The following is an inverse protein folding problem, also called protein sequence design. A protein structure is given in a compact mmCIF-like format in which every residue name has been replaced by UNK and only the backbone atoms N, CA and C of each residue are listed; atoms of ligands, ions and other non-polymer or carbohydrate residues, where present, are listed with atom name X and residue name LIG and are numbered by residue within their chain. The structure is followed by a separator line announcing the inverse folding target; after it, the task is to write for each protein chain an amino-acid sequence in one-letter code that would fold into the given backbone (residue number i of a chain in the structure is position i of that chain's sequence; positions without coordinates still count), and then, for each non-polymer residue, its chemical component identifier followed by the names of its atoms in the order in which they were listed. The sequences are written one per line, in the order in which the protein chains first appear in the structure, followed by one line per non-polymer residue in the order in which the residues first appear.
data_IF_173114962559
#
_entry.id   IF_173114962559
#
_cell.length_a   1.000
_cell.length_b   1.000
_cell.length_c   1.000
_cell.angle_alpha   90.00
_cell.angle_beta   90.00
_cell.angle_gamma   90.00
#
_symmetry.space_group_name_H-M   'P 1'
#
loop_
_entity.id
_entity.type
_entity.pdbx_description
1 polymer ?
#
# COMPACT_ATOMS: atom_id res chain seq x y z
N UNK A 1 -0.54 24.52 -52.49
CA UNK A 1 -1.07 23.55 -53.71
C UNK A 1 -1.18 22.18 -52.93
N UNK A 2 -1.83 21.84 -53.17
CA UNK A 2 -1.75 20.03 -52.27
C UNK A 2 -1.15 19.88 -51.35
N UNK A 3 -2.12 19.89 -50.19
CA UNK A 3 -3.43 18.66 -49.85
C UNK A 3 -4.68 19.33 -49.18
N UNK A 4 -5.24 19.28 -49.79
CA UNK A 4 -7.03 19.40 -49.02
C UNK A 4 -7.60 18.14 -49.61
N UNK A 5 -7.78 17.10 -49.08
CA UNK A 5 -9.39 16.01 -48.84
C UNK A 5 -9.58 14.53 -48.05
N UNK A 6 -10.48 15.05 -48.00
CA UNK A 6 -11.84 13.56 -47.41
C UNK A 6 -10.94 13.09 -46.00
N UNK A 7 -12.12 13.20 -44.59
CA UNK A 7 -12.25 12.21 -43.30
C UNK A 7 -12.30 10.58 -44.57
N UNK A 8 -11.78 9.53 -43.80
CA UNK A 8 -12.37 8.54 -43.91
C UNK A 8 -13.28 7.89 -42.80
N UNK A 9 -13.92 7.21 -43.13
CA UNK A 9 -14.51 6.58 -41.78
C UNK A 9 -13.42 5.24 -40.91
N UNK A 10 -13.08 5.82 -40.03
CA UNK A 10 -12.26 5.08 -38.75
C UNK A 10 -13.07 3.40 -38.31
N UNK A 11 -13.17 2.92 -38.98
CA UNK A 11 -14.18 1.37 -38.53
C UNK A 11 -14.10 1.11 -37.50
N UNK A 12 -14.52 0.64 -36.34
CA UNK A 12 -14.66 0.55 -35.02
C UNK A 12 -13.23 -0.38 -34.83
N UNK A 13 -13.55 -1.60 -35.36
CA UNK A 13 -12.99 -2.52 -35.26
C UNK A 13 -11.04 -2.55 -35.52
N UNK A 14 -10.90 -1.35 -36.18
CA UNK A 14 -9.77 -1.00 -36.20
C UNK A 14 -8.65 -0.49 -34.86
N UNK A 15 -9.43 0.40 -33.94
CA UNK A 15 -9.03 0.58 -32.89
C UNK A 15 -9.70 -0.43 -31.64
N UNK A 16 -10.01 -1.42 -31.97
CA UNK A 16 -10.30 -2.70 -31.11
C UNK A 16 -9.17 -3.34 -31.52
N UNK A 17 -8.73 -3.71 -32.85
CA UNK A 17 -7.64 -4.33 -33.14
C UNK A 17 -5.87 -3.66 -32.49
N UNK A 18 -6.03 -2.39 -32.71
CA UNK A 18 -4.81 -2.02 -32.13
C UNK A 18 -4.47 -2.01 -30.85
N UNK A 19 -5.64 -1.52 -30.07
CA UNK A 19 -6.00 -1.95 -28.42
C UNK A 19 -5.60 -3.63 -28.13
N UNK A 20 -6.19 -4.56 -29.07
CA UNK A 20 -5.93 -5.70 -28.75
C UNK A 20 -4.40 -6.15 -28.86
N UNK A 21 -3.83 -5.64 -29.90
CA UNK A 21 -2.31 -5.71 -30.20
C UNK A 21 -1.43 -5.10 -29.05
N UNK A 22 -1.68 -4.04 -28.74
CA UNK A 22 -1.28 -3.06 -27.67
C UNK A 22 -1.42 -4.04 -26.32
N UNK A 23 -2.49 -4.44 -25.71
CA UNK A 23 -2.97 -5.06 -24.61
C UNK A 23 -1.98 -6.34 -24.85
N UNK A 24 -1.86 -6.89 -25.82
CA UNK A 24 -1.41 -8.11 -26.11
C UNK A 24 0.26 -7.90 -26.10
N UNK A 25 0.79 -7.02 -26.50
CA UNK A 25 2.25 -6.44 -26.76
C UNK A 25 2.78 -5.99 -25.29
N UNK A 26 1.83 -5.17 -24.14
CA UNK A 26 2.05 -4.88 -22.93
C UNK A 26 1.99 -6.54 -22.29
N UNK A 27 1.12 -7.31 -22.06
CA UNK A 27 0.59 -8.31 -21.76
C UNK A 27 2.37 -9.68 -22.21
N UNK A 28 2.82 -9.37 -23.20
CA UNK A 28 3.95 -9.80 -23.61
C UNK A 28 5.35 -9.71 -22.87
N UNK A 29 5.13 -7.89 -22.85
CA UNK A 29 6.22 -7.86 -22.35
C UNK A 29 6.22 -7.82 -20.84
N UNK A 30 5.40 -7.38 -20.16
CA UNK A 30 5.02 -7.63 -18.62
C UNK A 30 5.04 -9.22 -18.09
N UNK A 31 5.02 -9.82 -19.21
CA UNK A 31 5.12 -11.53 -18.70
C UNK A 31 6.81 -11.84 -18.88
N UNK A 32 6.98 -10.98 -19.91
CA UNK A 32 8.57 -11.33 -20.41
C UNK A 32 9.59 -10.41 -18.83
N UNK A 33 9.13 -9.44 -18.41
CA UNK A 33 9.50 -8.97 -17.25
C UNK A 33 9.45 -9.23 -16.40
N UNK A 34 8.57 -9.92 -16.08
CA UNK A 34 8.08 -10.77 -14.84
C UNK A 34 8.48 -12.40 -14.89
N UNK A 35 8.99 -12.91 -16.29
CA UNK A 35 9.75 -13.85 -16.31
C UNK A 35 11.27 -13.75 -16.15
N UNK A 36 11.76 -12.51 -16.74
CA UNK A 36 13.54 -12.11 -16.74
C UNK A 36 13.44 -11.64 -14.89
N UNK A 37 12.48 -11.61 -14.04
CA UNK A 37 12.65 -11.22 -12.76
C UNK A 37 12.52 -12.45 -11.66
N UNK A 38 11.92 -13.84 -12.48
CA UNK A 38 10.74 -14.43 -11.87
C UNK A 38 12.37 -15.58 -12.20
N UNK A 39 13.13 -15.88 -13.40
CA UNK A 39 14.57 -16.38 -13.63
C UNK A 39 15.88 -16.22 -12.78
N UNK A 40 16.18 -14.74 -12.64
CA UNK A 40 16.86 -14.33 -11.66
C UNK A 40 16.24 -14.57 -10.50
N UNK A 41 15.17 -15.12 -9.93
CA UNK A 41 14.44 -15.98 -8.57
C UNK A 41 14.76 -17.37 -8.64
N UNK A 42 15.20 -18.09 -10.09
CA UNK A 42 15.50 -19.35 -9.98
C UNK A 42 16.90 -19.58 -9.94
N UNK A 43 17.71 -19.13 -10.43
CA UNK A 43 19.13 -18.62 -10.99
C UNK A 43 20.28 -18.51 -9.97
N UNK A 44 19.76 -18.73 -8.88
CA UNK A 44 21.06 -18.96 -7.70
C UNK A 44 20.98 -19.31 -6.01
N UNK A 45 20.75 -20.80 -6.35
CA UNK A 45 21.57 -21.13 -4.73
C UNK A 45 21.24 -23.30 -5.27
N UNK A 46 22.58 -23.38 -4.93
CA UNK A 46 22.96 -25.12 -4.88
C UNK A 46 21.36 -26.29 -5.17
N UNK A 47 21.97 -27.00 -5.90
CA UNK A 47 21.50 -28.51 -6.29
C UNK A 47 20.82 -29.08 -4.77
N UNK A 48 19.68 -28.79 -4.16
CA UNK A 48 18.50 -29.93 -3.53
C UNK A 48 17.78 -29.50 -2.93
N UNK A 49 16.09 -30.01 -3.53
CA UNK A 49 15.01 -28.99 -2.47
C UNK A 49 14.44 -30.25 -1.54
N UNK A 50 15.07 -29.90 -0.35
CA UNK A 50 13.81 -30.14 0.65
C UNK A 50 12.67 -29.14 1.43
N UNK A 51 11.88 -29.19 0.52
CA UNK A 51 10.40 -28.18 1.11
C UNK A 51 9.79 -29.43 2.11
N UNK A 52 10.13 -29.65 3.58
CA UNK A 52 9.53 -30.21 4.50
C UNK A 52 9.03 -28.99 5.10
N UNK A 53 7.55 -29.27 4.69
CA UNK A 53 6.39 -28.69 5.72
C UNK A 53 6.80 -29.05 6.60
N UNK A 54 7.11 -28.26 7.89
CA UNK A 54 6.97 -28.70 9.01
C UNK A 54 5.86 -28.42 9.36
N UNK A 55 4.93 -29.50 10.20
CA UNK A 55 3.86 -30.01 10.45
C UNK A 55 2.77 -29.00 11.53
N UNK A 56 2.46 -28.67 11.14
CA UNK A 56 2.01 -27.72 12.63
C UNK A 56 1.88 -28.42 13.85
N UNK A 57 2.66 -28.03 15.04
CA UNK A 57 2.40 -29.06 15.92
C UNK A 57 0.91 -28.67 16.78
N UNK A 58 0.38 -29.64 17.15
CA UNK A 58 -0.82 -29.87 17.71
C UNK A 58 -0.70 -28.77 18.92
N UNK A 59 -1.56 -28.08 19.80
CA UNK A 59 -1.47 -27.21 20.80
C UNK A 59 -1.08 -27.83 21.85
N UNK A 60 0.55 -27.21 22.20
CA UNK A 60 0.75 -28.10 23.20
C UNK A 60 0.49 -27.14 24.34
N UNK A 61 -0.84 -27.43 25.45
CA UNK A 61 -0.88 -26.56 26.47
C UNK A 61 0.40 -26.07 27.57
N UNK A 62 0.70 -25.17 27.06
CA UNK A 62 1.66 -24.58 28.19
C UNK A 62 0.90 -23.57 29.00
N UNK A 63 0.51 -24.55 30.12
CA UNK A 63 -0.13 -23.37 31.67
C UNK A 63 1.29 -22.74 32.01
N UNK A 64 0.63 -21.42 32.20
CA UNK A 64 1.38 -20.14 32.51
C UNK A 64 1.71 -19.99 33.74
N UNK A 65 2.68 -20.41 34.75
CA UNK A 65 2.94 -20.23 35.87
C UNK A 65 2.60 -19.06 36.61
N UNK A 66 1.47 -18.45 37.25
CA UNK A 66 1.08 -17.25 37.96
C UNK A 66 1.58 -17.66 39.35
N UNK A 67 2.97 -17.28 40.08
CA UNK A 67 2.69 -16.90 41.27
C UNK A 67 2.01 -16.81 42.31
N UNK A 68 2.64 -17.62 43.61
CA UNK A 68 2.38 -17.25 45.04
C UNK A 68 0.97 -17.12 45.79
N UNK A 69 0.43 -18.40 45.84
CA UNK A 69 0.31 -18.47 47.83
C UNK A 69 -0.30 -20.03 47.89
N UNK A 70 0.34 -19.98 49.36
CA UNK A 70 0.06 -21.24 50.46
C UNK A 70 -1.24 -21.47 50.63
N UNK A 71 -1.71 -22.77 50.60
CA UNK A 71 -2.50 -23.44 51.56
C UNK A 71 -2.78 -25.01 51.33
N UNK A 72 -1.72 -26.00 52.15
CA UNK A 72 -1.85 -27.17 52.67
C UNK A 72 -2.92 -28.27 51.95
N UNK A 73 -2.39 -29.29 52.20
CA UNK A 73 -2.72 -31.00 52.68
C UNK A 73 -4.00 -31.64 51.95
N UNK A 74 -3.86 -32.65 51.60
CA UNK A 74 -4.23 -33.80 51.53
C UNK A 74 -3.43 -34.83 50.20
N UNK A 75 -3.06 -35.93 51.02
CA UNK A 75 -2.59 -37.29 50.08
C UNK A 75 -3.73 -37.82 50.01
N UNK A 76 -3.68 -38.44 48.95
CA UNK A 76 -3.97 -40.23 49.03
C UNK A 76 -3.44 -40.78 47.37
N UNK A 77 -2.62 -41.87 47.46
CA UNK A 77 -2.09 -42.31 46.20
C UNK A 77 -2.32 -43.31 46.44
N UNK A 78 -2.64 -43.75 44.91
CA UNK A 78 -2.67 -45.14 44.99
C UNK A 78 -2.02 -45.84 43.47
N UNK A 79 -1.26 -47.07 43.70
CA UNK A 79 0.19 -47.49 43.10
C UNK A 79 -0.33 -47.93 41.57
N UNK A 80 0.68 -47.83 40.70
CA UNK A 80 0.42 -48.69 39.45
C UNK A 80 0.91 -50.50 39.72
N UNK A 81 0.06 -51.60 39.06
CA UNK A 81 0.38 -52.60 38.57
C UNK A 81 1.18 -53.30 37.61
N UNK A 82 1.81 -53.57 37.26
CA UNK A 82 1.93 -54.51 35.94
C UNK A 82 2.99 -55.64 36.61
N UNK A 83 2.58 -57.10 35.90
CA UNK A 83 2.52 -58.14 35.98
C UNK A 83 2.96 -59.27 36.24
N UNK A 84 2.61 -60.36 37.05
CA UNK A 84 3.14 -61.78 37.20
C UNK A 84 1.72 -62.57 36.45
N UNK A 85 2.33 -64.17 36.33
CA UNK A 85 1.75 -65.32 35.70
C UNK A 85 1.99 -66.02 37.32
N UNK A 86 1.10 -67.36 36.96
CA UNK A 86 1.02 -68.44 36.75
C UNK A 86 0.69 -69.70 37.91
N UNK A 87 -0.30 -70.71 37.28
CA UNK A 87 -0.87 -72.05 37.49
C UNK A 87 -1.60 -71.92 38.50
N UNK A 88 -2.62 -72.69 38.41
CA UNK A 88 -3.18 -73.87 38.78
C UNK A 88 -4.65 -74.63 37.98
N UNK A 89 -5.14 -76.20 37.64
CA UNK A 89 -6.15 -76.49 37.02
C UNK A 89 -6.01 -77.87 37.92
N UNK A 90 -7.13 -78.30 38.41
CA UNK A 90 -7.96 -79.31 37.29
C UNK A 90 -9.52 -79.57 37.63
N UNK A 91 -10.29 -79.64 35.86
CA UNK A 91 -11.50 -80.65 35.53
C UNK A 91 -12.80 -80.51 35.78
N UNK A 92 -13.98 -80.60 34.87
CA UNK A 92 -13.98 -81.32 34.03
C UNK A 92 -15.43 -80.78 33.01
N UNK A 93 -15.21 -81.75 31.92
CA UNK A 93 -16.12 -81.98 30.88
C UNK A 93 -17.98 -81.00 30.82
N UNK A 94 -18.35 -80.67 29.50
CA UNK A 94 -18.09 -81.21 28.09
C UNK A 94 -18.65 -80.91 27.33
N UNK A 95 -18.85 -81.20 25.81
CA UNK A 95 -19.86 -80.62 24.76
C UNK A 95 -19.56 -79.29 23.50
N UNK A 96 -18.88 -79.24 22.55
CA UNK A 96 -19.60 -78.74 21.25
C UNK A 96 -20.21 -78.11 20.76
N UNK A 97 -20.27 -76.27 20.54
CA UNK A 97 -21.14 -76.18 19.39
C UNK A 97 -20.35 -74.70 19.04
N UNK A 98 -20.16 -74.51 17.16
CA UNK A 98 -19.81 -73.87 16.35
C UNK A 98 -20.70 -72.45 16.79
N UNK A 99 -20.06 -70.90 16.46
CA UNK A 99 -20.61 -70.30 15.00
C UNK A 99 -20.16 -68.74 15.31
N UNK A 100 -18.84 -68.02 15.02
CA UNK A 100 -19.27 -66.97 14.40
C UNK A 100 -18.61 -65.62 15.80
N UNK A 101 -17.30 -64.52 15.87
CA UNK A 101 -17.52 -63.78 16.39
C UNK A 101 -18.33 -62.24 15.79
N UNK A 102 -18.99 -61.81 16.19
CA UNK A 102 -19.77 -60.27 16.77
C UNK A 102 -19.49 -59.13 15.58
N UNK A 103 -19.82 -58.65 14.74
CA UNK A 103 -19.34 -56.74 14.23
C UNK A 103 -19.39 -56.36 15.03
N UNK A 104 -18.37 -56.31 15.61
CA UNK A 104 -18.28 -54.88 16.58
C UNK A 104 -18.89 -53.87 15.74
N UNK A 105 -19.96 -53.24 16.32
CA UNK A 105 -20.28 -52.03 16.09
C UNK A 105 -19.28 -50.87 15.65
N UNK A 106 -19.22 -49.64 14.43
CA UNK A 106 -18.30 -48.73 14.19
C UNK A 106 -18.52 -47.46 15.39
N UNK A 107 -17.88 -47.51 15.61
CA UNK A 107 -17.25 -45.73 15.99
C UNK A 107 -17.72 -45.03 15.82
N UNK A 108 -19.11 -44.38 15.41
CA UNK A 108 -19.44 -42.56 14.77
C UNK A 108 -19.30 -41.69 15.90
N UNK A 109 -17.81 -41.31 16.08
CA UNK A 109 -17.44 -39.88 16.86
C UNK A 109 -18.36 -39.23 16.32
N UNK A 110 -19.64 -38.51 16.80
CA UNK A 110 -20.37 -37.83 16.39
C UNK A 110 -19.74 -36.20 16.25
N UNK A 111 -19.00 -35.79 15.01
CA UNK A 111 -18.51 -34.71 14.89
C UNK A 111 -19.40 -33.42 15.42
N UNK A 112 -19.11 -33.05 16.48
CA UNK A 112 -20.00 -31.75 16.75
C UNK A 112 -20.45 -31.02 15.31
N UNK A 113 -21.28 -29.96 15.75
CA UNK A 113 -21.74 -29.33 14.45
C UNK A 113 -21.30 -28.27 14.07
N UNK A 114 -20.29 -27.54 15.02
CA UNK A 114 -19.31 -26.35 14.93
C UNK A 114 -18.43 -26.61 13.86
N UNK A 115 -17.85 -27.78 14.32
CA UNK A 115 -16.57 -28.67 13.59
C UNK A 115 -16.73 -28.75 12.55
N UNK A 116 -18.04 -29.31 12.33
CA UNK A 116 -19.13 -29.80 10.55
C UNK A 116 -19.02 -28.59 10.16
N UNK A 117 -19.29 -27.15 10.86
CA UNK A 117 -19.85 -25.91 10.11
C UNK A 117 -18.42 -25.34 9.73
N UNK A 118 -17.28 -25.74 10.26
CA UNK A 118 -15.87 -25.26 9.80
C UNK A 118 -15.27 -26.02 9.22
N UNK A 119 -15.49 -27.20 8.97
CA UNK A 119 -15.03 -27.89 8.03
C UNK A 119 -15.61 -27.86 6.72
N UNK A 120 -17.07 -27.32 6.88
CA UNK A 120 -17.70 -26.91 5.54
C UNK A 120 -17.27 -25.88 5.08
N UNK A 121 -16.92 -24.99 5.72
CA UNK A 121 -16.81 -23.52 5.40
C UNK A 121 -15.35 -23.49 5.00
N UNK A 122 -14.56 -24.23 5.25
CA UNK A 122 -13.26 -24.89 5.08
C UNK A 122 -13.33 -25.21 3.41
N UNK A 123 -14.13 -26.00 2.91
CA UNK A 123 -14.39 -26.59 1.48
C UNK A 123 -13.86 -25.17 0.31
N UNK A 124 -13.78 -25.70 -0.43
CA UNK A 124 -13.51 -24.57 -1.81
C UNK A 124 -14.83 -25.07 -2.23
N UNK A 125 -15.56 -23.30 -2.29
CA UNK A 125 -16.65 -22.73 -2.69
C UNK A 125 -16.19 -22.13 -3.95
N UNK A 126 -16.87 -22.01 -5.28
CA UNK A 126 -16.69 -21.51 -6.50
C UNK A 126 -17.70 -20.17 -6.08
N UNK A 127 -16.48 -19.40 -6.49
CA UNK A 127 -17.35 -18.30 -6.03
C UNK A 127 -18.06 -17.37 -7.58
N UNK A 128 -19.24 -17.80 -7.50
CA UNK A 128 -19.73 -17.04 -8.56
C UNK A 128 -19.99 -15.40 -8.43
N UNK A 129 -19.57 -14.91 -9.10
CA UNK A 129 -19.18 -13.29 -9.00
C UNK A 129 -20.90 -13.08 -10.13
N UNK A 130 -21.39 -11.99 -9.08
CA UNK A 130 -22.58 -11.84 -9.45
C UNK A 130 -22.32 -10.31 -10.12
N UNK A 131 -23.35 -10.08 -11.33
CA UNK A 131 -22.73 -8.59 -12.15
C UNK A 131 -23.00 -7.44 -11.20
N UNK A 132 -23.62 -7.47 -10.32
CA UNK A 132 -24.08 -6.50 -8.85
C UNK A 132 -23.21 -6.16 -8.21
N UNK A 133 -22.22 -7.17 -7.73
CA UNK A 133 -20.71 -6.91 -7.35
C UNK A 133 -19.71 -6.48 -7.49
N UNK A 134 -19.36 -6.44 -9.27
CA UNK A 134 -18.67 -6.15 -9.94
C UNK A 134 -18.33 -4.63 -9.81
N UNK A 135 -18.89 -3.67 -8.93
CA UNK A 135 -18.33 -2.03 -8.73
C UNK A 135 -17.20 -2.38 -7.55
N UNK A 136 -17.93 -3.19 -6.75
CA UNK A 136 -17.01 -3.35 -4.86
C UNK A 136 -16.13 -4.33 -5.17
N UNK A 137 -15.80 -5.15 -6.45
CA UNK A 137 -14.53 -5.37 -6.97
C UNK A 137 -13.53 -4.79 -7.44
N UNK A 138 -14.12 -4.11 -8.27
CA UNK A 138 -12.98 -2.92 -8.98
C UNK A 138 -12.81 -1.64 -7.74
N UNK A 139 -13.77 -1.47 -7.28
CA UNK A 139 -13.02 -0.50 -5.68
C UNK A 139 -12.32 -0.99 -5.38
N UNK A 140 -12.41 -2.17 -5.03
CA UNK A 140 -11.38 -3.02 -3.50
C UNK A 140 -10.05 -3.22 -4.65
N UNK A 141 -10.09 -3.94 -6.18
CA UNK A 141 -8.65 -3.73 -7.11
C UNK A 141 -7.97 -2.70 -7.08
N UNK A 142 -8.96 -1.44 -7.44
CA UNK A 142 -8.42 -0.18 -7.88
C UNK A 142 -7.79 0.56 -6.02
N UNK A 143 -8.50 0.25 -5.00
CA UNK A 143 -8.14 1.00 -3.72
C UNK A 143 -8.78 1.95 -3.60
N UNK A 144 -9.75 2.39 -3.33
CA UNK A 144 -10.20 3.54 -4.12
C UNK A 144 -10.17 4.25 -2.64
N UNK A 145 -10.27 4.08 -1.85
CA UNK A 145 -9.74 5.01 -0.66
C UNK A 145 -8.18 5.49 -0.90
N UNK A 146 -7.37 4.67 -1.07
CA UNK A 146 -6.14 5.10 -1.39
C UNK A 146 -5.71 5.91 -2.59
N UNK A 147 -6.48 5.52 -3.18
CA UNK A 147 -6.75 6.55 -4.81
C UNK A 147 -6.81 7.64 -4.48
N UNK A 148 -8.30 7.79 -3.55
CA UNK A 148 -8.66 9.47 -3.31
C UNK A 148 -7.78 10.21 -2.59
N UNK A 149 -7.14 9.28 -1.65
CA UNK A 149 -5.61 10.12 -0.70
C UNK A 149 -4.89 10.67 -1.59
N UNK A 150 -4.32 9.74 -2.77
CA UNK A 150 -3.81 10.44 -3.82
C UNK A 150 -4.11 11.77 -4.59
N UNK A 151 -5.01 11.07 -4.93
CA UNK A 151 -5.87 12.27 -5.60
C UNK A 151 -5.83 13.59 -5.55
N UNK A 152 -6.27 13.68 -3.81
CA UNK A 152 -6.48 14.78 -3.12
C UNK A 152 -5.07 15.27 -2.58
N UNK A 153 -3.68 14.52 -2.36
CA UNK A 153 -2.26 15.17 -2.58
C UNK A 153 -2.56 15.63 -3.69
N UNK A 154 -2.26 15.09 -4.90
CA UNK A 154 -2.28 15.92 -6.34
C UNK A 154 -3.17 17.42 -6.14
N UNK A 155 -4.44 17.37 -5.82
CA UNK A 155 -5.26 18.52 -5.59
C UNK A 155 -4.44 19.65 -4.81
N UNK A 156 -4.20 19.25 -3.97
CA UNK A 156 -3.18 20.01 -2.81
C UNK A 156 -2.07 20.87 -3.89
N UNK A 157 -1.30 19.71 -4.36
CA UNK A 157 -0.48 19.92 -5.46
C UNK A 157 -0.87 21.61 -6.40
N UNK A 158 -1.63 21.23 -7.17
CA UNK A 158 -2.47 21.83 -7.97
C UNK A 158 -2.83 23.52 -7.16
N UNK A 159 -3.96 23.09 -6.15
CA UNK A 159 -4.30 24.26 -5.23
C UNK A 159 -2.87 25.69 -4.75
N UNK A 160 -1.97 24.90 -4.58
CA UNK A 160 -0.72 25.63 -4.08
C UNK A 160 0.03 26.55 -5.47
N UNK A 161 0.01 25.93 -6.41
CA UNK A 161 0.57 26.51 -7.55
C UNK A 161 0.49 28.03 -7.52
N UNK A 162 1.26 28.91 -8.02
CA UNK A 162 1.50 30.25 -7.95
C UNK A 162 0.71 30.71 -9.23
N UNK A 163 -0.45 30.17 -10.11
CA UNK A 163 -1.11 30.49 -10.92
C UNK A 163 -2.99 30.69 -11.26
N UNK A 164 -3.45 31.24 -11.68
CA UNK A 164 -4.69 31.34 -11.21
C UNK A 164 -6.02 30.00 -11.33
N UNK A 165 -6.49 29.82 -10.31
CA UNK A 165 -7.34 28.59 -10.42
C UNK A 165 -8.23 27.93 -11.61
N UNK A 166 -7.78 27.31 -12.47
CA UNK A 166 -8.33 27.03 -13.53
C UNK A 166 -9.71 25.30 -13.33
N UNK A 167 -10.61 25.48 -12.89
CA UNK A 167 -11.57 24.26 -12.19
C UNK A 167 -11.56 23.30 -13.36
N UNK A 168 -11.44 23.45 -14.37
CA UNK A 168 -11.60 22.03 -15.73
C UNK A 168 -10.29 21.62 -15.79
N UNK A 169 -9.12 21.86 -15.56
CA UNK A 169 -7.59 21.88 -15.43
C UNK A 169 -7.50 20.84 -14.47
N UNK A 170 -7.70 21.10 -12.92
CA UNK A 170 -8.09 21.27 -12.01
C UNK A 170 -9.05 19.49 -12.03
N UNK A 171 -10.04 19.46 -12.46
CA UNK A 171 -10.76 18.14 -12.77
C UNK A 171 -10.26 16.86 -13.50
N UNK A 172 -9.81 17.41 -14.62
CA UNK A 172 -8.97 16.24 -15.69
C UNK A 172 -7.72 15.69 -15.00
N UNK A 173 -6.48 17.10 -14.38
CA UNK A 173 -5.85 16.37 -13.70
C UNK A 173 -6.01 15.06 -12.52
N UNK A 174 -7.23 15.66 -11.85
CA UNK A 174 -7.46 14.82 -10.70
C UNK A 174 -8.39 13.30 -11.37
N UNK A 175 -9.00 13.91 -11.97
CA UNK A 175 -9.72 12.47 -13.11
C UNK A 175 -8.23 11.70 -13.90
N UNK A 176 -7.73 11.82 -13.96
CA UNK A 176 -6.25 11.24 -14.91
C UNK A 176 -5.39 10.66 -14.05
N UNK A 177 -5.19 11.56 -12.94
CA UNK A 177 -4.24 10.79 -11.49
C UNK A 177 -5.16 10.06 -10.86
N UNK A 178 -6.58 10.05 -10.76
CA UNK A 178 -7.19 8.88 -10.54
C UNK A 178 -7.02 7.48 -11.61
N UNK A 179 -7.32 7.58 -12.16
CA UNK A 179 -7.17 6.43 -13.26
C UNK A 179 -5.45 5.86 -13.29
N UNK A 180 -4.60 6.50 -13.32
CA UNK A 180 -3.07 6.33 -13.29
C UNK A 180 -2.83 5.34 -12.02
N UNK A 181 -3.65 5.89 -10.94
CA UNK A 181 -3.71 5.64 -9.58
C UNK A 181 -4.20 4.15 -9.35
N UNK A 182 -5.71 4.04 -10.24
CA UNK A 182 -6.25 2.89 -10.13
C UNK A 182 -5.41 1.28 -11.17
N UNK A 183 -4.94 2.15 -12.21
CA UNK A 183 -3.95 1.05 -12.86
C UNK A 183 -2.92 0.79 -12.33
N UNK A 184 -1.91 1.77 -11.35
CA UNK A 184 -1.18 1.30 -10.56
C UNK A 184 -1.21 0.13 -9.29
N UNK A 185 -2.45 0.37 -8.41
CA UNK A 185 -2.74 -0.19 -7.73
C UNK A 185 -3.41 -1.87 -8.18
N UNK A 186 -4.25 -2.21 -9.31
CA UNK A 186 -4.51 -3.36 -9.93
C UNK A 186 -3.24 -3.78 -10.11
N UNK A 187 -2.55 -3.42 -11.17
CA UNK A 187 -0.92 -4.04 -11.32
C UNK A 187 -0.30 -4.66 -9.83
N UNK A 188 0.19 -3.81 -9.10
CA UNK A 188 0.75 -4.24 -8.03
C UNK A 188 -0.42 -5.32 -7.32
N UNK A 189 -1.88 -5.32 -7.31
CA UNK A 189 -2.35 -6.58 -6.89
C UNK A 189 -2.23 -7.49 -7.37
N UNK A 190 -1.68 -7.78 -8.86
CA UNK A 190 -1.76 -8.62 -9.70
C UNK A 190 -0.01 -9.32 -9.48
N UNK A 191 0.90 -9.03 -8.85
CA UNK A 191 2.11 -9.21 -9.07
C UNK A 191 2.00 -9.39 -7.41
N UNK A 192 1.16 -9.08 -6.41
CA UNK A 192 1.53 -9.30 -5.17
C UNK A 192 0.77 -10.63 -4.77
N UNK A 193 -0.18 -11.13 -5.32
CA UNK A 193 -0.84 -12.12 -5.66
C UNK A 193 -0.59 -13.29 -4.35
N UNK A 194 0.85 -13.94 -4.74
CA UNK A 194 1.27 -15.52 -4.03
C UNK A 194 1.81 -14.67 -2.23
N UNK A 195 1.90 -13.62 -2.26
CA UNK A 195 2.58 -13.11 -0.72
C UNK A 195 1.34 -12.39 -0.11
N UNK A 196 0.21 -11.81 -1.32
CA UNK A 196 -0.67 -11.48 -0.12
C UNK A 196 -1.75 -12.85 -0.05
N UNK A 197 -1.66 -13.46 -0.11
CA UNK A 197 -2.01 -15.25 0.51
C UNK A 197 -1.86 -15.40 1.74
N UNK A 198 -0.51 -15.07 1.74
CA UNK A 198 0.17 -15.66 3.24
C UNK A 198 0.08 -14.57 4.60
N UNK A 199 -0.58 -13.24 4.17
CA UNK A 199 -0.53 -12.42 4.96
C UNK A 199 -1.88 -12.04 5.57
N UNK A 200 -2.44 -12.15 6.80
CA UNK A 200 -4.16 -11.77 7.24
C UNK A 200 -4.57 -10.59 6.91
N UNK A 201 -3.65 -9.46 6.90
CA UNK A 201 -4.58 -8.50 6.29
C UNK A 201 -4.99 -8.48 4.45
N UNK A 202 -4.30 -8.93 3.50
CA UNK A 202 -4.21 -9.09 2.45
C UNK A 202 -4.88 -10.46 1.87
N UNK A 203 -4.79 -11.51 2.76
CA UNK A 203 -5.58 -12.75 2.08
C UNK A 203 -6.84 -12.46 1.40
N UNK A 204 -7.43 -11.67 1.43
CA UNK A 204 -8.84 -11.19 1.28
C UNK A 204 -8.97 -10.10 0.40
N UNK A 205 -8.06 -10.22 -0.61
CA UNK A 205 -8.05 -9.07 -2.00
C UNK A 205 -8.74 -10.01 -3.04
N UNK A 206 -9.45 -9.34 -3.58
CA UNK A 206 -10.10 -10.06 -5.00
C UNK A 206 -9.82 -10.65 -5.77
N UNK A 207 -7.91 -10.66 -6.24
CA UNK A 207 -7.54 -11.53 -7.03
C UNK A 207 -7.10 -12.63 -6.16
N UNK A 208 -6.17 -12.63 -4.76
CA UNK A 208 -6.30 -13.94 -3.74
C UNK A 208 -7.55 -14.68 -4.03
N UNK A 209 -8.38 -14.39 -3.98
CA UNK A 209 -9.59 -15.14 -3.62
C UNK A 209 -10.04 -15.38 -4.57
N UNK A 210 -9.28 -15.64 -5.97
CA UNK A 210 -10.10 -15.36 -7.20
C UNK A 210 -11.32 -14.65 -7.50
N UNK A 211 -11.88 -13.75 -7.02
CA UNK A 211 -13.19 -13.18 -7.22
C UNK A 211 -13.02 -12.35 -8.52
N UNK A 212 -12.00 -12.57 -9.43
CA UNK A 212 -12.03 -11.86 -10.62
C UNK A 212 -10.39 -12.75 -11.06
N UNK A 213 -10.51 -12.52 -12.77
CA UNK A 213 -9.60 -13.19 -13.71
C UNK A 213 -7.84 -12.35 -13.57
N UNK A 214 -7.00 -12.88 -13.15
CA UNK A 214 -5.90 -11.83 -13.71
C UNK A 214 -5.83 -10.94 -14.97
N UNK A 215 -6.23 -11.77 -15.93
CA UNK A 215 -6.10 -11.17 -16.77
C UNK A 215 -7.34 -10.31 -17.30
N UNK A 216 -8.79 -10.37 -16.52
CA UNK A 216 -9.37 -9.16 -16.12
C UNK A 216 -8.92 -8.19 -15.55
N UNK A 217 -7.99 -8.44 -14.48
CA UNK A 217 -7.34 -7.08 -13.49
C UNK A 217 -6.25 -6.46 -14.54
N UNK A 218 -6.22 -7.11 -15.32
CA UNK A 218 -4.84 -6.57 -16.31
C UNK A 218 -5.37 -5.73 -17.36
N UNK A 219 -6.36 -6.40 -17.70
CA UNK A 219 -7.35 -5.01 -18.74
C UNK A 219 -8.10 -3.99 -18.26
N UNK A 220 -8.55 -4.29 -17.18
CA UNK A 220 -8.96 -3.23 -16.20
C UNK A 220 -7.27 -2.21 -15.87
N UNK A 221 -6.80 -2.35 -15.75
CA UNK A 221 -5.42 -1.66 -14.94
C UNK A 221 -5.16 -1.15 -16.66
N UNK A 222 -5.17 -1.71 -17.53
CA UNK A 222 -4.66 -0.99 -19.28
C UNK A 222 -6.11 -0.15 -19.52
N UNK A 223 -7.30 -0.11 -18.84
CA UNK A 223 -8.18 0.59 -19.38
C UNK A 223 -8.45 1.71 -18.70
N UNK A 224 -7.78 1.62 -17.25
CA UNK A 224 -7.31 3.12 -16.38
C UNK A 224 -5.98 3.69 -17.10
N UNK A 225 -5.03 2.41 -17.29
CA UNK A 225 -3.37 3.69 -17.14
C UNK A 225 -3.50 4.38 -18.95
N UNK A 226 -4.33 3.65 -20.18
CA UNK A 226 -3.93 4.62 -20.95
C UNK A 226 -4.77 5.46 -21.10
N UNK A 227 -6.03 5.46 -21.21
CA UNK A 227 -6.44 6.91 -21.07
C UNK A 227 -6.46 7.75 -19.88
N UNK A 228 -6.01 7.53 -18.83
CA UNK A 228 -5.66 8.23 -17.64
C UNK A 228 -4.38 8.95 -17.69
N UNK A 229 -3.25 8.56 -18.22
CA UNK A 229 -1.98 9.14 -19.14
C UNK A 229 -2.24 9.72 -20.47
N UNK A 230 -3.57 9.38 -20.91
CA UNK A 230 -3.57 10.18 -22.46
C UNK A 230 -4.38 11.38 -21.92
N UNK A 231 -5.35 11.25 -21.10
CA UNK A 231 -5.56 12.98 -20.42
C UNK A 231 -4.77 13.64 -20.04
N UNK A 232 -3.52 13.03 -18.86
CA UNK A 232 -2.62 13.73 -18.63
C UNK A 232 -1.53 14.28 -19.15
N UNK A 233 -1.73 13.61 -20.22
CA UNK A 233 -0.63 14.09 -21.79
C UNK A 233 -1.05 15.28 -22.75
N UNK A 234 -2.82 14.70 -23.02
CA UNK A 234 -2.67 15.14 -24.30
C UNK A 234 -4.29 16.86 -23.21
N UNK A 235 -4.94 16.41 -22.37
CA UNK A 235 -5.50 17.42 -21.97
C UNK A 235 -4.85 18.84 -20.38
N UNK A 236 -3.95 18.27 -20.31
CA UNK A 236 -3.07 18.82 -19.37
C UNK A 236 -1.85 19.12 -19.73
N UNK A 237 -0.87 18.40 -19.87
CA UNK A 237 0.25 18.88 -20.63
C UNK A 237 1.52 17.67 -20.42
N UNK A 238 2.27 17.70 -21.21
CA UNK A 238 3.20 16.41 -21.92
C UNK A 238 3.78 16.07 -20.53
N UNK A 239 4.29 17.38 -19.35
CA UNK A 239 4.78 16.68 -18.28
C UNK A 239 4.89 15.85 -17.25
N UNK A 240 3.39 16.38 -17.07
CA UNK A 240 2.30 15.59 -16.00
C UNK A 240 1.78 14.56 -16.70
N UNK A 241 1.68 14.34 -17.72
CA UNK A 241 1.15 12.69 -18.55
C UNK A 241 2.82 12.06 -18.34
N UNK A 242 4.21 12.45 -18.32
CA UNK A 242 5.31 11.95 -18.26
C UNK A 242 5.17 11.57 -16.66
N UNK A 243 5.24 12.06 -16.05
CA UNK A 243 4.98 12.00 -14.45
C UNK A 243 4.25 10.78 -13.92
N UNK A 244 3.23 10.56 -14.33
CA UNK A 244 1.91 10.00 -14.36
C UNK A 244 2.54 8.64 -15.02
N UNK A 245 2.69 8.34 -16.09
CA UNK A 245 3.46 7.05 -16.91
C UNK A 245 4.83 6.64 -15.86
N UNK A 246 5.18 8.09 -15.43
CA UNK A 246 6.53 7.31 -14.48
C UNK A 246 6.33 6.78 -13.16
N UNK A 247 5.26 7.29 -12.73
CA UNK A 247 4.93 6.72 -11.30
C UNK A 247 4.20 5.44 -11.30
N UNK A 248 3.34 5.30 -12.82
CA UNK A 248 2.85 3.83 -12.37
C UNK A 248 4.15 2.88 -12.63
N UNK A 249 5.04 3.29 -13.65
CA UNK A 249 5.97 2.45 -13.83
C UNK A 249 6.91 1.92 -12.43
N UNK A 250 7.70 3.28 -11.19
CA UNK A 250 7.85 3.43 -10.28
C UNK A 250 7.18 2.78 -9.61
N UNK A 251 6.01 2.59 -9.29
CA UNK A 251 5.19 1.82 -8.52
C UNK A 251 5.12 0.22 -8.65
N UNK A 252 5.32 0.02 -9.89
CA UNK A 252 4.24 -1.39 -10.40
C UNK A 252 5.72 -2.04 -10.54
N UNK A 253 6.75 -1.83 -11.12
CA UNK A 253 8.13 -2.02 -11.53
C UNK A 253 9.59 -1.98 -11.14
N UNK A 254 9.71 -0.92 -10.26
CA UNK A 254 10.57 -0.78 -9.55
C UNK A 254 10.45 -1.28 -7.82
N UNK A 255 9.21 -0.19 -7.48
CA UNK A 255 8.46 -0.41 -6.01
C UNK A 255 8.61 -1.81 -5.20
N UNK A 256 7.28 -2.39 -6.31
CA UNK A 256 6.38 -3.65 -6.05
C UNK A 256 7.98 -4.95 -5.79
N UNK A 257 8.44 -5.17 -6.69
CA UNK A 257 9.66 -6.68 -6.50
C UNK A 257 10.65 -6.17 -5.78
N UNK A 258 11.33 -4.25 -5.04
CA UNK A 258 11.91 -3.99 -3.89
C UNK A 258 11.95 -4.51 -2.93
N UNK A 259 10.40 -4.41 -2.54
CA UNK A 259 9.70 -4.75 -1.28
C UNK A 259 10.59 -6.17 -1.24
N UNK A 260 10.79 -7.01 -2.00
CA UNK A 260 11.23 -8.41 -1.88
C UNK A 260 12.66 -8.32 -1.56
N UNK A 261 13.74 -7.47 -2.52
CA UNK A 261 14.80 -8.01 -2.39
C UNK A 261 15.68 -6.63 -2.24
N UNK A 262 15.54 -5.47 -1.01
CA UNK A 262 15.76 -4.80 -0.59
C UNK A 262 15.24 -3.91 0.56
N UNK A 263 16.09 -3.19 1.66
CA UNK A 263 15.26 -2.01 2.60
C UNK A 263 14.61 -0.95 1.56
N UNK A 264 15.56 -0.61 0.46
CA UNK A 264 15.31 0.43 -0.63
C UNK A 264 14.10 0.58 -0.68
N UNK A 265 13.40 -0.45 -0.66
CA UNK A 265 12.01 -0.25 -0.77
C UNK A 265 11.02 0.73 -0.26
N UNK A 266 11.88 1.29 1.00
CA UNK A 266 11.12 2.01 1.49
C UNK A 266 11.16 3.71 0.83
N UNK A 267 12.65 3.63 0.64
CA UNK A 267 12.92 5.46 -0.31
C UNK A 267 12.27 5.73 -1.55
N UNK A 268 12.30 4.55 -2.23
CA UNK A 268 11.28 4.08 -4.02
C UNK A 268 10.31 4.51 -3.42
N UNK A 269 9.51 3.86 -2.61
CA UNK A 269 7.93 3.93 -2.18
C UNK A 269 7.92 5.56 -1.95
N UNK A 270 8.52 6.06 -0.98
CA UNK A 270 8.85 7.61 -0.61
C UNK A 270 8.43 8.44 -1.98
N UNK A 271 9.65 8.17 -2.90
CA UNK A 271 9.68 9.20 -4.17
C UNK A 271 8.28 8.73 -5.07
N UNK A 272 7.79 7.16 -4.87
CA UNK A 272 6.51 7.15 -5.76
C UNK A 272 5.10 8.37 -5.16
N UNK A 273 5.43 8.03 -3.52
CA UNK A 273 4.13 9.09 -3.10
C UNK A 273 4.17 10.32 -3.13
N UNK A 274 5.72 11.23 -3.12
CA UNK A 274 6.02 12.39 -3.56
C UNK A 274 5.68 13.15 -4.96
N UNK A 275 5.58 11.96 -6.05
CA UNK A 275 5.05 12.24 -7.12
C UNK A 275 4.20 13.13 -7.53
N UNK A 276 2.45 12.60 -7.00
CA UNK A 276 1.39 13.29 -7.49
C UNK A 276 1.24 14.38 -6.78
N UNK A 277 1.51 15.12 -5.88
CA UNK A 277 1.30 16.55 -5.26
C UNK A 277 2.62 17.30 -6.74
N UNK A 278 3.44 16.80 -7.09
CA UNK A 278 4.19 17.51 -8.16
C UNK A 278 3.50 17.27 -9.40
N UNK A 279 2.91 16.31 -9.61
CA UNK A 279 1.79 16.24 -10.43
C UNK A 279 0.81 17.07 -10.76
N UNK A 280 0.04 17.61 -9.75
CA UNK A 280 -1.09 18.49 -9.14
C UNK A 280 -0.01 20.03 -9.49
N UNK A 281 0.87 20.11 -9.11
CA UNK A 281 1.42 21.17 -9.23
C UNK A 281 1.80 21.49 -10.70
N UNK A 282 2.64 20.71 -11.61
CA UNK A 282 3.05 20.74 -12.93
C UNK A 282 1.86 20.61 -13.97
N UNK A 283 0.45 20.10 -12.99
CA UNK A 283 -0.96 20.39 -14.18
C UNK A 283 -1.40 21.81 -14.34
N UNK A 284 -0.92 22.59 -13.18
CA UNK A 284 -1.61 23.83 -12.92
C UNK A 284 -0.07 24.87 -13.77
N UNK A 285 1.15 24.57 -13.14
CA UNK A 285 1.93 25.55 -14.73
C UNK A 285 2.48 25.05 -15.42
N UNK A 286 2.52 23.86 -16.00
CA UNK A 286 3.33 23.16 -17.11
C UNK A 286 4.91 23.22 -16.83
N UNK A 287 5.23 23.31 -15.38
CA UNK A 287 6.48 23.61 -15.29
C UNK A 287 7.40 22.92 -14.13
N UNK A 288 8.00 22.01 -13.96
CA UNK A 288 8.64 21.71 -12.55
C UNK A 288 9.45 22.60 -11.99
N UNK A 289 9.00 22.98 -10.56
CA UNK A 289 9.17 24.17 -10.18
C UNK A 289 9.79 23.77 -8.42
N UNK A 290 10.69 24.68 -7.98
CA UNK A 290 11.14 24.47 -6.51
C UNK A 290 9.57 24.06 -5.63
N UNK A 291 8.79 25.11 -5.84
CA UNK A 291 7.62 24.96 -4.96
C UNK A 291 7.14 22.91 -4.94
N UNK A 292 6.74 22.94 -6.49
CA UNK A 292 6.55 21.58 -6.56
C UNK A 292 7.46 20.48 -6.08
N UNK A 293 8.42 20.64 -6.00
CA UNK A 293 9.49 19.32 -4.95
C UNK A 293 9.50 20.16 -3.61
N UNK A 294 9.11 20.98 -3.08
CA UNK A 294 8.36 21.18 -1.80
C UNK A 294 7.72 20.55 -1.37
N UNK A 295 6.51 20.28 -1.98
CA UNK A 295 5.21 19.77 -1.49
C UNK A 295 5.72 17.98 -2.06
N UNK A 296 6.20 17.86 -2.69
CA UNK A 296 6.80 17.01 -2.96
C UNK A 296 7.58 16.13 -1.66
N UNK A 297 8.32 16.65 -1.63
CA UNK A 297 9.15 16.92 -0.27
C UNK A 297 8.20 16.87 1.06
N UNK A 298 7.36 17.46 1.44
CA UNK A 298 6.03 17.15 2.57
C UNK A 298 6.11 15.81 2.18
N UNK A 299 5.46 14.78 1.52
CA UNK A 299 4.81 13.84 1.60
C UNK A 299 6.11 13.28 1.46
N UNK A 300 7.12 13.01 0.78
CA UNK A 300 8.54 12.51 0.92
C UNK A 300 8.48 11.79 2.53
N UNK A 301 8.89 13.48 3.41
CA UNK A 301 9.26 13.26 4.89
C UNK A 301 8.18 12.85 5.79
N UNK A 302 7.12 12.57 5.13
CA UNK A 302 5.62 12.51 6.09
C UNK A 302 5.62 10.84 6.35
N UNK A 303 5.65 10.23 4.81
CA UNK A 303 5.69 9.11 4.24
C UNK A 303 6.64 7.99 5.84
N UNK A 304 7.97 8.31 6.23
CA UNK A 304 8.44 7.92 6.71
C UNK A 304 8.07 7.59 8.52
N UNK A 305 7.42 7.96 8.86
CA UNK A 305 6.91 8.36 10.32
C UNK A 305 5.83 7.56 10.29
N UNK A 306 4.85 7.70 9.31
CA UNK A 306 3.69 6.90 9.14
C UNK A 306 3.83 5.65 8.58
N UNK A 307 4.49 4.91 7.39
CA UNK A 307 4.67 3.91 6.94
C UNK A 307 5.51 3.08 8.16
N UNK A 308 6.63 3.71 8.50
CA UNK A 308 7.99 2.83 9.92
C UNK A 308 6.96 2.27 10.69
N UNK A 309 5.86 3.67 11.28
CA UNK A 309 5.10 2.75 12.55
C UNK A 309 4.09 1.96 12.30
N UNK A 310 3.49 1.82 11.15
CA UNK A 310 2.87 0.81 10.77
C UNK A 310 3.33 -0.54 10.00
N UNK A 311 4.46 -0.52 9.64
CA UNK A 311 4.84 -1.49 9.65
C UNK A 311 5.75 -2.56 10.69
N UNK A 312 5.99 -1.67 11.44
CA UNK A 312 6.28 -2.04 13.03
C UNK A 312 5.52 -3.13 13.63
N UNK A 313 4.16 -2.50 13.77
CA UNK A 313 2.97 -3.18 14.17
C UNK A 313 2.71 -4.86 13.47
N UNK A 314 2.88 -4.59 11.62
CA UNK A 314 3.01 -5.32 10.86
C UNK A 314 4.27 -6.40 10.64
N UNK A 315 5.08 -6.49 11.76
CA UNK A 315 6.64 -6.99 11.46
C UNK A 315 6.42 -8.26 11.29
N UNK A 316 5.65 -9.34 11.84
CA UNK A 316 5.16 -10.58 11.71
C UNK A 316 4.79 -10.87 10.12
N UNK A 317 3.41 -10.20 10.43
CA UNK A 317 2.70 -10.53 8.86
C UNK A 317 3.99 -10.32 7.45
N UNK A 318 4.93 -9.26 7.45
CA UNK A 318 5.88 -9.07 6.71
C UNK A 318 6.98 -10.16 6.81
N UNK A 319 7.22 -11.10 7.81
CA UNK A 319 7.87 -11.80 7.94
C UNK A 319 7.55 -12.70 7.13
N UNK A 320 6.71 -13.60 7.82
CA UNK A 320 5.48 -14.62 7.20
C UNK A 320 5.40 -14.68 5.47
N UNK A 321 5.05 -13.25 5.27
CA UNK A 321 5.04 -12.97 4.00
C UNK A 321 6.45 -12.97 3.21
N UNK A 322 7.47 -12.98 3.86
CA UNK A 322 8.58 -12.86 3.28
C UNK A 322 9.39 -11.46 2.92
N UNK A 323 8.19 -10.57 3.10
CA UNK A 323 9.03 -9.01 2.84
C UNK A 323 10.35 -8.88 3.47
N UNK A 324 10.84 -7.81 2.78
CA UNK A 324 12.25 -6.99 3.71
C UNK A 324 11.93 -5.97 3.64
N UNK A 325 11.23 -5.82 5.10
CA UNK A 325 10.98 -4.46 5.44
C UNK A 325 11.82 -3.72 6.29
N UNK A 326 12.45 -2.80 6.46
CA UNK A 326 13.02 -2.04 7.86
C UNK A 326 12.45 -2.30 9.15
N UNK A 327 11.56 -2.38 9.19
CA UNK A 327 10.88 -2.84 10.25
C UNK A 327 11.47 -4.11 10.91
N UNK A 328 11.54 -5.61 10.14
CA UNK A 328 11.77 -6.63 10.38
C UNK A 328 13.39 -6.94 10.36
N UNK A 329 14.09 -6.28 9.26
CA UNK A 329 15.80 -6.97 9.07
C UNK A 329 16.53 -5.74 9.89
N UNK A 330 15.84 -4.52 10.23
CA UNK A 330 16.62 -3.55 10.40
C UNK A 330 15.90 -2.68 11.59
N UNK A 331 15.23 -2.62 12.66
CA UNK A 331 14.79 -2.12 13.08
C UNK A 331 15.01 -0.89 14.30
N UNK A 332 16.07 -1.12 14.46
CA UNK A 332 16.64 0.16 14.87
C UNK A 332 17.03 1.70 13.61
N UNK A 333 17.28 1.02 12.23
CA UNK A 333 16.86 2.08 11.54
C UNK A 333 15.38 2.57 11.20
N UNK A 334 14.99 1.70 11.17
CA UNK A 334 13.48 2.32 11.13
C UNK A 334 12.75 3.31 12.28
N UNK A 335 13.26 3.00 13.84
CA UNK A 335 12.87 3.99 14.11
C UNK A 335 13.55 5.28 14.14
N UNK A 336 15.03 5.03 13.80
CA UNK A 336 15.94 6.77 13.31
C UNK A 336 15.36 7.24 12.24
N UNK A 337 14.88 6.24 10.87
CA UNK A 337 14.38 6.88 10.14
C UNK A 337 13.40 7.84 9.97
N UNK A 338 12.45 7.48 11.00
CA UNK A 338 11.06 7.63 11.00
C UNK A 338 10.75 9.85 11.83
N UNK A 339 12.12 9.09 13.27
CA UNK A 339 12.57 10.19 13.68
C UNK A 339 13.11 11.59 13.11
N UNK A 340 14.10 11.18 12.18
CA UNK A 340 14.80 11.71 11.21
C UNK A 340 13.94 13.31 10.14
N UNK A 341 13.12 12.00 9.77
CA UNK A 341 12.00 12.14 8.79
C UNK A 341 10.54 13.19 9.64
N UNK A 342 10.95 13.43 10.95
CA UNK A 342 9.84 13.55 11.52
C UNK A 342 10.53 15.08 12.08
N UNK A 343 11.35 15.24 12.22
CA UNK A 343 12.04 16.57 12.18
C UNK A 343 12.56 17.71 11.32
N UNK A 344 12.65 16.44 9.86
CA UNK A 344 12.88 17.35 8.95
C UNK A 344 11.65 17.77 8.18
N UNK A 345 10.55 17.46 8.77
CA UNK A 345 9.10 18.18 8.27
C UNK A 345 9.51 19.73 8.79
N UNK A 346 10.00 20.11 10.15
CA UNK A 346 10.18 21.59 10.39
C UNK A 346 10.62 22.35 9.40
N UNK A 347 11.96 21.37 9.42
CA UNK A 347 12.86 21.83 8.50
C UNK A 347 12.42 22.32 6.86
N UNK A 348 11.84 21.20 6.24
CA UNK A 348 10.69 21.54 5.12
C UNK A 348 9.86 22.84 5.25
N UNK A 349 9.17 22.60 6.46
CA UNK A 349 7.92 23.82 6.48
C UNK A 349 8.82 25.03 6.89
N UNK A 350 9.56 25.35 7.07
CA UNK A 350 10.56 26.50 7.05
C UNK A 350 11.09 26.81 5.59
N UNK A 351 11.67 25.95 4.80
CA UNK A 351 11.69 26.30 3.65
C UNK A 351 10.79 26.65 2.56
N UNK A 352 9.30 26.73 3.38
CA UNK A 352 8.56 27.16 2.14
C UNK A 352 8.56 28.61 2.14
N UNK A 353 8.29 29.37 2.40
CA UNK A 353 8.40 30.99 2.98
C UNK A 353 9.77 31.35 2.30
N UNK A 354 10.88 30.77 2.18
CA UNK A 354 12.39 30.84 1.75
C UNK A 354 12.15 30.51 -0.21
N UNK A 355 11.65 29.52 -0.23
CA UNK A 355 10.84 29.30 -1.60
C UNK A 355 9.83 30.10 -2.59
N UNK A 356 9.57 31.17 -1.97
CA UNK A 356 8.12 31.81 -1.87
C UNK A 356 6.98 31.66 -1.92
N UNK A 357 6.68 30.34 -1.54
CA UNK A 357 5.51 29.11 -1.61
C UNK A 357 4.32 29.67 -0.38
N UNK A 358 4.77 30.08 0.59
CA UNK A 358 4.04 30.27 1.46
C UNK A 358 4.34 31.74 2.26
N UNK A 359 3.69 32.29 3.69
CA UNK A 359 4.29 33.19 4.19
C UNK A 359 4.84 32.66 5.50
N UNK A 360 5.35 33.69 5.70
CA UNK A 360 6.55 33.20 7.10
C UNK A 360 5.85 32.92 8.81
N UNK A 361 4.82 33.03 8.14
CA UNK A 361 3.25 32.39 9.42
C UNK A 361 3.11 31.38 9.17
N UNK A 362 3.27 30.39 8.05
CA UNK A 362 2.91 29.12 7.80
C UNK A 362 4.19 28.27 9.23
N UNK A 363 4.99 27.91 9.02
CA UNK A 363 5.86 27.76 9.90
C UNK A 363 6.21 27.98 11.27
N UNK A 364 5.61 29.04 12.11
CA UNK A 364 5.17 29.42 12.92
C UNK A 364 4.00 28.54 13.85
N UNK A 365 2.63 28.78 12.68
CA UNK A 365 1.16 27.74 13.00
C UNK A 365 1.70 26.30 12.62
N UNK A 366 2.49 26.25 12.08
CA UNK A 366 2.66 24.57 11.63
C UNK A 366 3.81 23.83 12.68
N UNK A 367 4.30 24.44 13.13
CA UNK A 367 4.68 24.46 14.38
C UNK A 367 5.03 23.60 15.60
N UNK A 368 3.50 23.77 16.30
CA UNK A 368 3.01 22.89 16.95
C UNK A 368 2.43 21.28 16.45
N UNK A 369 2.00 21.18 15.43
CA UNK A 369 1.68 19.77 14.94
C UNK A 369 2.90 19.26 14.72
N UNK A 370 3.95 19.54 14.06
CA UNK A 370 5.26 19.43 13.83
C UNK A 370 5.99 18.99 14.95
N UNK A 371 6.15 19.74 16.01
CA UNK A 371 6.79 19.16 16.82
C UNK A 371 6.14 17.97 17.88
N UNK A 372 4.44 18.17 17.32
CA UNK A 372 4.11 16.74 18.13
C UNK A 372 3.88 15.53 17.98
N UNK A 373 4.22 15.46 16.42
CA UNK A 373 4.53 14.35 15.35
C UNK A 373 6.20 13.78 16.08
N UNK A 374 6.81 14.76 15.68
CA UNK A 374 8.28 14.33 16.69
C UNK A 374 8.55 14.33 17.73
N UNK A 375 7.85 14.84 18.63
CA UNK A 375 7.97 13.75 20.05
C UNK A 375 7.14 12.43 20.29
N UNK A 376 6.15 12.45 19.25
CA UNK A 376 5.68 10.93 19.11
C UNK A 376 6.89 9.72 18.26
N UNK A 377 7.13 10.80 17.26
CA UNK A 377 8.08 9.75 16.50
C UNK A 377 9.54 9.56 17.93
N UNK A 378 10.04 10.61 18.50
CA UNK A 378 11.14 10.38 19.78
C UNK A 378 10.68 9.16 20.60
N UNK A 379 9.48 9.45 21.02
CA UNK A 379 8.93 8.93 21.90
C UNK A 379 9.23 6.75 21.35
N UNK A 380 8.59 6.84 19.62
CA UNK A 380 8.87 5.57 19.23
C UNK A 380 10.35 5.04 19.10
N UNK A 381 11.28 6.34 18.46
CA UNK A 381 12.69 5.48 18.87
C UNK A 381 13.17 5.10 20.29
N UNK A 382 12.60 6.02 21.54
CA UNK A 382 13.22 5.28 22.66
C UNK A 382 12.48 4.20 22.88
N UNK A 383 11.31 3.49 22.33
CA UNK A 383 10.47 2.72 23.24
C UNK A 383 10.13 1.62 22.26
N UNK A 384 10.25 2.04 20.89
CA UNK A 384 10.33 0.94 19.92
C UNK A 384 9.01 -0.30 20.50
N UNK A 385 7.78 0.18 21.38
CA UNK A 385 6.53 -0.81 21.32
C UNK A 385 5.69 -0.48 20.65
N UNK A 386 4.68 -1.48 20.35
CA UNK A 386 3.56 -1.60 19.91
C UNK A 386 2.31 -0.11 19.82
N UNK A 387 2.57 -0.06 21.00
CA UNK A 387 1.96 1.63 21.86
C UNK A 387 2.50 2.83 20.79
N UNK A 388 3.64 3.03 21.09
CA UNK A 388 4.27 4.25 20.31
C UNK A 388 4.12 4.36 19.01
N UNK A 389 4.52 3.10 18.67
CA UNK A 389 3.85 2.72 16.83
C UNK A 389 2.59 3.34 16.82
N UNK A 390 1.35 2.68 17.26
CA UNK A 390 0.19 3.26 17.00
C UNK A 390 0.21 4.18 17.35
N UNK A 391 0.28 4.81 18.15
CA UNK A 391 0.47 6.50 18.43
C UNK A 391 0.87 7.30 17.04
N UNK A 392 2.05 6.83 17.09
CA UNK A 392 3.09 8.01 15.92
C UNK A 392 1.81 7.67 14.57
N UNK A 393 1.53 6.62 13.99
CA UNK A 393 0.41 6.11 12.88
C UNK A 393 -0.78 6.99 12.90
N UNK A 394 -0.98 6.71 14.01
CA UNK A 394 -2.25 7.63 14.09
C UNK A 394 -2.23 9.05 13.93
N UNK A 395 -1.45 9.76 14.16
CA UNK A 395 -0.81 11.32 14.40
C UNK A 395 -0.20 11.33 13.24
N UNK A 396 0.14 10.40 12.38
CA UNK A 396 0.91 10.97 10.77
C UNK A 396 -0.81 11.42 10.04
N UNK A 397 -1.73 10.57 9.92
CA UNK A 397 -3.01 10.42 9.37
C UNK A 397 -3.73 11.63 9.25
N UNK A 398 -3.59 12.32 10.58
CA UNK A 398 -4.05 13.75 10.98
C UNK A 398 -3.14 14.99 10.28
N UNK A 399 -1.55 14.41 10.93
CA UNK A 399 -0.98 15.45 10.50
C UNK A 399 -0.68 16.06 9.22
N UNK A 400 -0.41 14.67 7.90
CA UNK A 400 -0.53 15.60 6.64
C UNK A 400 -1.70 16.29 6.12
N UNK A 401 -3.08 16.21 6.16
CA UNK A 401 -4.14 16.76 5.60
C UNK A 401 -3.82 17.96 6.41
N UNK A 402 -3.52 18.37 7.67
CA UNK A 402 -3.59 19.36 8.67
C UNK A 402 -2.43 20.36 7.91
N UNK A 403 -1.06 19.69 7.73
CA UNK A 403 -0.10 20.38 7.59
C UNK A 403 -0.13 21.21 6.08
N UNK A 404 -0.86 20.54 4.70
CA UNK A 404 -1.28 20.98 3.73
C UNK A 404 -2.10 21.99 3.63
N UNK A 405 -3.09 21.38 4.76
CA UNK A 405 -4.13 23.22 4.77
C UNK A 405 -3.61 24.34 5.18
N UNK A 406 -3.21 24.25 6.20
CA UNK A 406 -1.90 25.07 6.88
C UNK A 406 -1.26 25.64 5.75
N UNK A 407 -0.46 25.13 5.10
CA UNK A 407 0.03 25.48 3.53
C UNK A 407 -0.63 26.62 2.74
N UNK A 408 -2.11 25.87 2.34
CA UNK A 408 -2.66 26.69 1.59
C UNK A 408 -3.27 27.80 2.06
N UNK A 409 -3.59 27.70 3.34
CA UNK A 409 -4.04 28.99 4.34
C UNK A 409 -2.94 30.41 4.30
N UNK A 410 -1.92 29.57 4.33
CA UNK A 410 -0.51 30.74 4.22
C UNK A 410 0.14 30.52 2.76
N UNK A 411 -0.85 30.65 1.47
CA UNK A 411 -0.26 30.17 0.49
C UNK A 411 -0.02 32.02 0.28
N UNK A 412 1.66 32.42 -0.06
CA UNK A 412 1.21 33.33 -0.48
C UNK A 412 0.89 33.73 -2.15
N UNK A 413 0.05 35.77 -1.75
CA UNK A 413 -0.33 35.99 -2.39
C UNK A 413 0.30 35.83 -4.31
N UNK A 414 -0.38 36.09 -5.18
CA UNK A 414 0.81 36.32 -6.66
C UNK A 414 0.95 37.56 -6.56
N UNK A 415 2.28 38.02 -6.94
CA UNK A 415 2.72 39.45 -6.75
C UNK A 415 2.14 39.79 -8.63
N UNK A 416 1.09 40.95 -8.38
CA UNK A 416 0.87 41.21 -10.16
C UNK A 416 2.30 42.17 -10.49
N UNK A 417 2.47 41.85 -11.59
CA UNK A 417 3.70 42.63 -11.89
C UNK A 417 3.75 43.99 -12.12
N UNK A 418 1.99 44.61 -11.98
CA UNK A 418 1.73 45.58 -11.66
C UNK A 418 2.74 46.48 -11.45
N UNK A 419 3.73 45.90 -10.24
CA UNK A 419 4.14 46.71 -9.05
C UNK A 419 6.15 47.02 -9.53
N UNK A 420 6.39 46.45 -10.83
CA UNK A 420 7.91 46.35 -11.00
C UNK A 420 7.73 47.44 -12.50
N UNK A 421 7.45 48.74 -12.42
CA UNK A 421 7.97 49.74 -13.40
C UNK A 421 6.99 50.90 -13.73
N UNK A 422 6.69 52.13 -12.32
CA UNK A 422 6.45 53.29 -13.11
C UNK A 422 7.32 54.01 -12.43
N UNK A 423 8.83 54.74 -12.56
CA UNK A 423 9.21 55.88 -11.90
C UNK A 423 8.49 56.59 -11.60
N UNK A 424 8.51 57.34 -10.35
CA UNK A 424 7.81 58.77 -10.05
C UNK A 424 7.65 59.72 -11.00
N UNK A 425 6.79 59.88 -11.68
CA UNK A 425 6.31 61.07 -12.64
C UNK A 425 7.28 62.55 -12.33
N UNK A 426 7.76 63.12 -12.95
CA UNK A 426 8.90 63.85 -12.38
C UNK A 426 7.65 65.39 -12.31
N UNK A 427 7.50 65.42 -10.84
CA UNK A 427 6.83 66.62 -10.87
C UNK A 427 7.48 68.14 -11.81
N UNK A 428 6.56 68.74 -12.77
CA UNK A 428 6.95 69.77 -13.17
C UNK A 428 6.66 70.83 -12.32
N UNK A 429 7.48 72.35 -12.27
CA UNK A 429 7.43 73.36 -11.57
C UNK A 429 6.24 73.60 -12.38
N UNK A 430 5.33 74.47 -11.53
CA UNK A 430 4.31 75.51 -12.18
C UNK A 430 5.45 76.88 -11.82
N UNK A 431 5.83 77.50 -12.57
CA UNK A 431 6.41 78.57 -12.45
C UNK A 431 5.76 79.23 -13.91
N UNK A 432 5.16 80.11 -13.35
CA UNK A 432 4.86 81.88 -13.70
C UNK A 432 4.07 81.81 -15.30
N UNK A 433 3.00 82.53 -15.32
CA UNK A 433 2.55 83.88 -16.01
C UNK A 433 3.48 84.67 -15.92
N UNK A 434 4.02 85.23 -16.96
CA UNK A 434 3.81 86.83 -17.41
C UNK A 434 4.26 86.70 -18.71
#
# INVERSE_FOLDING_TARGET
SIWCNHPLPAKPNQFLYVHLCTVLYIYLSMNHFVYLFSFQYVAKSSSELHQRAVPKQAPVLTVVDEREDSVERQVQRIPTIDPVATEVVPQSEDVTSKTQPEVSTLNSTVETEEAREARLDRQWKQLKVHMADLPDIYARLAKIKLTALVVTTAAAGYAMAPVPFDPLMFFVSSLGTGLASCSANSINQYFEVPFDSNMNRTKNRPLVRGQISPLHAVSFALACGIPGVALLTLAVNPLTGFLGALNIFLYTCCYTPLKRLSITNTWVGAVVGAIPPVMGWTAATGCLEPGALLLGGFLYSWQFPHFNALSWNLREDYSRGGYRMMSVTHPGMCKRVALRHSLGLIGLSTLAPVLDVTTWTFPLISLPINLYISYLAFRFYRKGDRSSARKLFFCSLWHLPMLLLLALTCKKPRRDQTDAGLPPAPSLPLTLQS
#
